data_IF_483229814201
#
_entry.id   IF_483229814201
#
_cell.length_a   1.000
_cell.length_b   1.000
_cell.length_c   1.000
_cell.angle_alpha   90.00
_cell.angle_beta   90.00
_cell.angle_gamma   90.00
#
_symmetry.space_group_name_H-M   'P 1'
#
loop_
_entity.id
_entity.type
_entity.pdbx_description
1 polymer ?
#
# COMPACT_ATOMS: atom_id res chain seq x y z
N UNK A 1 22.59 6.52 5.82
CA UNK A 1 21.47 5.90 4.63
C UNK A 1 20.63 7.18 4.19
N UNK A 2 20.21 7.62 2.95
CA UNK A 2 19.90 8.64 2.85
C UNK A 2 17.91 7.71 3.26
N UNK A 3 16.97 8.27 3.98
CA UNK A 3 15.39 7.79 4.49
C UNK A 3 14.64 7.69 3.59
N UNK A 4 14.24 7.40 3.05
CA UNK A 4 12.98 8.31 2.40
C UNK A 4 11.58 7.95 3.28
N UNK A 5 11.19 9.01 3.22
CA UNK A 5 9.98 9.48 3.85
C UNK A 5 8.08 9.31 2.94
N UNK A 6 7.61 8.65 3.44
CA UNK A 6 6.55 8.90 2.80
C UNK A 6 4.89 9.25 3.69
N UNK A 7 4.57 10.34 3.58
CA UNK A 7 2.95 10.11 4.41
C UNK A 7 1.84 9.42 3.25
N UNK A 8 0.98 8.95 4.17
CA UNK A 8 0.07 8.43 3.29
C UNK A 8 -1.12 8.10 4.81
N UNK A 9 -2.17 8.84 3.57
CA UNK A 9 -3.42 9.54 4.41
C UNK A 9 -4.23 7.90 3.80
N UNK A 10 -4.72 7.53 4.90
CA UNK A 10 -5.71 5.91 4.53
C UNK A 10 -7.09 6.13 4.55
N UNK A 11 -7.60 7.22 4.24
CA UNK A 11 -9.21 7.42 3.94
C UNK A 11 -10.09 6.41 3.90
N UNK A 12 -11.18 6.38 4.35
CA UNK A 12 -12.24 5.27 3.95
C UNK A 12 -12.42 4.94 2.64
N UNK A 13 -12.50 6.17 1.22
CA UNK A 13 -12.59 6.08 0.15
C UNK A 13 -11.71 6.03 -0.73
N UNK A 14 -10.53 6.82 -0.18
CA UNK A 14 -9.19 6.91 -1.05
C UNK A 14 -8.01 7.21 -0.11
N UNK A 15 -7.16 6.49 -0.54
CA UNK A 15 -5.55 6.39 -0.23
C UNK A 15 -5.10 7.70 -1.12
N UNK A 16 -4.43 8.63 -0.30
CA UNK A 16 -3.63 9.14 -0.52
C UNK A 16 -2.57 10.04 -0.21
N UNK A 17 -1.61 10.44 -0.59
CA UNK A 17 -0.15 10.86 -0.82
C UNK A 17 0.11 12.43 -0.98
N UNK A 18 1.32 12.48 -1.09
CA UNK A 18 1.79 13.64 -1.56
C UNK A 18 1.60 14.27 -3.22
N UNK A 19 1.43 13.13 -4.26
CA UNK A 19 1.36 13.39 -5.34
C UNK A 19 0.13 12.06 -5.74
N UNK A 20 -0.45 11.52 -5.01
CA UNK A 20 -0.93 10.40 -5.61
C UNK A 20 -2.31 10.50 -4.83
N UNK A 21 -3.39 10.22 -5.52
CA UNK A 21 -4.61 9.88 -5.04
C UNK A 21 -5.45 8.80 -6.01
N UNK A 22 -6.11 7.35 -4.94
CA UNK A 22 -6.63 6.52 -5.81
C UNK A 22 -7.66 6.27 -4.70
N UNK A 23 -8.85 5.34 -5.42
CA UNK A 23 -9.89 4.88 -4.58
C UNK A 23 -9.70 3.88 -3.75
N UNK A 24 -10.03 3.34 -2.81
CA UNK A 24 -9.53 2.22 -1.46
C UNK A 24 -10.15 0.84 -2.43
N UNK A 25 -9.66 0.67 -3.51
CA UNK A 25 -10.39 -0.84 -4.54
C UNK A 25 -9.52 -1.71 -4.98
N UNK A 26 -9.76 -2.57 -4.86
CA UNK A 26 -8.80 -3.59 -5.07
C UNK A 26 -9.52 -4.90 -5.44
N UNK A 27 -8.94 -5.70 -6.44
CA UNK A 27 -9.29 -6.88 -7.10
C UNK A 27 -8.15 -8.14 -6.76
N UNK A 28 -8.70 -9.20 -6.51
CA UNK A 28 -7.64 -10.39 -6.16
C UNK A 28 -7.69 -11.21 -7.03
N UNK A 29 -6.56 -12.30 -7.38
CA UNK A 29 -6.25 -12.99 -8.19
C UNK A 29 -5.74 -14.07 -7.77
N UNK A 30 -5.75 -14.94 -7.61
CA UNK A 30 -5.12 -16.83 -7.77
C UNK A 30 -3.84 -17.10 -8.80
N UNK A 31 -4.23 -16.22 -9.77
CA UNK A 31 -2.95 -16.23 -10.63
C UNK A 31 -2.76 -14.72 -11.37
N UNK A 32 -1.38 -14.91 -11.98
CA UNK A 32 -1.10 -13.28 -12.87
C UNK A 32 -2.58 -12.67 -13.80
N UNK A 33 -3.17 -11.64 -13.62
CA UNK A 33 -4.28 -11.72 -14.50
C UNK A 33 -3.66 -10.96 -15.95
N UNK A 34 -4.33 -11.12 -17.20
CA UNK A 34 -3.49 -11.07 -18.18
C UNK A 34 -3.42 -9.41 -18.40
N UNK A 35 -2.05 -8.67 -18.64
CA UNK A 35 -1.78 -7.42 -18.76
C UNK A 35 -2.92 -6.48 -19.48
N UNK A 36 -4.11 -6.46 -19.37
CA UNK A 36 -5.50 -5.10 -20.27
C UNK A 36 -4.70 -4.34 -19.93
N UNK A 37 -4.44 -3.19 -20.70
CA UNK A 37 -4.67 -1.95 -20.58
C UNK A 37 -3.42 -1.40 -19.62
N UNK A 38 -2.43 -1.61 -19.38
CA UNK A 38 -1.16 -0.89 -18.85
C UNK A 38 -1.48 -0.87 -17.50
N UNK A 39 -2.49 -1.50 -16.56
CA UNK A 39 -2.63 -1.65 -15.48
C UNK A 39 -1.52 -2.10 -14.57
N UNK A 40 -0.95 -1.56 -13.03
CA UNK A 40 0.05 -1.91 -12.41
C UNK A 40 -0.93 -3.36 -11.45
N UNK A 41 0.30 -4.54 -11.98
CA UNK A 41 -0.07 -5.84 -11.34
C UNK A 41 1.05 -5.70 -10.01
N UNK A 42 0.20 -5.67 -8.67
CA UNK A 42 0.99 -5.99 -7.46
C UNK A 42 0.89 -7.44 -7.19
N UNK A 43 2.37 -7.99 -6.92
CA UNK A 43 2.19 -9.25 -6.44
C UNK A 43 2.68 -9.49 -4.93
N UNK A 44 2.22 -9.97 -4.02
CA UNK A 44 2.46 -10.12 -2.48
C UNK A 44 2.35 -11.74 -1.85
N UNK A 45 2.94 -12.22 -1.44
CA UNK A 45 2.68 -13.73 -1.05
C UNK A 45 1.90 -14.76 -1.94
N UNK A 46 2.49 -14.46 -2.66
CA UNK A 46 1.61 -15.78 -4.11
C UNK A 46 0.28 -15.01 -4.85
N UNK A 47 -0.08 -13.90 -3.66
CA UNK A 47 -1.34 -13.35 -4.31
C UNK A 47 -1.51 -12.58 -5.57
N UNK A 48 -2.07 -11.74 -6.56
CA UNK A 48 -2.21 -10.93 -7.61
C UNK A 48 -3.29 -9.64 -7.22
N UNK A 49 -2.80 -8.15 -7.11
CA UNK A 49 -3.89 -7.14 -6.86
C UNK A 49 -3.74 -6.57 -8.10
N UNK A 50 -4.85 -5.92 -8.49
CA UNK A 50 -5.16 -4.69 -9.09
C UNK A 50 -6.13 -3.67 -8.67
N UNK A 51 -5.42 -2.40 -8.57
CA UNK A 51 -6.26 -1.47 -8.36
C UNK A 51 -7.88 -1.07 -8.81
N UNK A 52 -8.86 -1.02 -8.11
CA UNK A 52 -10.00 -0.51 -8.96
C UNK A 52 -10.43 0.57 -8.93
N UNK A 53 -11.64 1.02 -9.15
CA UNK A 53 -12.39 2.10 -9.63
C UNK A 53 -13.75 2.07 -8.07
N UNK A 54 -13.97 0.65 -8.51
CA UNK A 54 -15.11 0.25 -7.15
C UNK A 54 -14.44 0.19 -5.85
N UNK A 55 -14.63 1.04 -5.24
CA UNK A 55 -14.37 1.34 -3.69
C UNK A 55 -14.93 -0.08 -2.72
N UNK A 56 -13.93 -0.71 -2.35
CA UNK A 56 -14.41 -1.85 -1.33
C UNK A 56 -15.08 -1.48 -0.32
N UNK A 57 -16.05 -2.09 0.33
CA UNK A 57 -17.02 -2.40 1.27
C UNK A 57 -16.40 -0.96 2.63
N UNK A 58 -17.25 -0.29 3.30
CA UNK A 58 -16.27 0.22 4.28
C UNK A 58 -16.01 -0.86 5.11
N UNK A 59 -14.72 -0.38 5.85
CA UNK A 59 -14.08 -1.57 7.14
C UNK A 59 -13.90 -0.89 8.18
N UNK A 60 -14.87 -1.49 9.13
CA UNK A 60 -14.42 -0.33 10.66
C UNK A 60 -13.07 -0.74 11.03
N UNK A 61 -13.15 -1.60 11.16
CA UNK A 61 -11.63 -1.69 11.86
C UNK A 61 -10.39 -1.91 10.23
N UNK A 62 -9.75 -1.31 10.11
CA UNK A 62 -8.85 -1.01 8.92
C UNK A 62 -7.62 -2.61 8.92
N UNK A 63 -7.50 -3.06 10.04
CA UNK A 63 -6.14 -3.90 10.50
C UNK A 63 -6.69 -5.36 10.46
N UNK A 64 -8.12 -5.69 10.11
CA UNK A 64 -8.51 -7.27 9.94
C UNK A 64 -7.80 -8.09 8.86
N UNK A 65 -7.36 -7.58 7.69
CA UNK A 65 -7.36 -7.96 6.54
C UNK A 65 -6.05 -7.12 5.84
N UNK A 66 -5.06 -7.70 4.93
CA UNK A 66 -4.13 -6.93 4.10
C UNK A 66 -4.49 -5.83 3.64
N UNK A 67 -5.75 -5.91 2.82
CA UNK A 67 -6.27 -4.66 1.99
C UNK A 67 -5.06 -2.91 2.04
N UNK A 68 -5.29 -2.91 3.12
CA UNK A 68 -4.66 -1.19 3.65
C UNK A 68 -3.56 -1.10 3.33
N UNK A 69 -2.89 -2.51 3.88
CA UNK A 69 -1.55 -2.78 3.67
C UNK A 69 -0.96 -3.01 1.76
N UNK A 70 -1.56 -3.54 1.24
CA UNK A 70 -1.70 -3.65 -0.06
C UNK A 70 -1.49 -2.64 -0.85
N UNK A 71 -3.13 -1.87 -0.52
CA UNK A 71 -3.10 -0.34 -0.98
C UNK A 71 -1.83 0.75 -0.39
N UNK A 72 -1.34 0.62 0.69
CA UNK A 72 0.11 1.23 1.07
C UNK A 72 1.07 0.81 0.07
N UNK A 73 1.16 -0.28 -0.23
CA UNK A 73 2.32 -0.85 -1.17
C UNK A 73 2.35 -0.19 -3.18
N UNK A 74 0.84 0.04 -2.95
CA UNK A 74 0.34 0.94 -4.12
C UNK A 74 0.98 2.01 -4.00
N UNK A 75 0.44 2.64 -3.15
CA UNK A 75 0.54 4.01 -2.91
C UNK A 75 1.98 4.51 -3.16
N UNK A 76 3.07 3.57 -1.72
CA UNK A 76 4.47 4.08 -2.56
C UNK A 76 5.51 3.56 -3.13
N UNK A 77 5.14 2.50 -4.32
CA UNK A 77 5.17 2.53 -5.30
C UNK A 77 5.15 4.13 -6.95
N UNK A 78 3.52 4.23 -6.63
CA UNK A 78 3.17 5.62 -7.30
C UNK A 78 3.92 6.70 -6.62
N UNK A 79 4.46 6.87 -5.10
CA UNK A 79 5.13 8.51 -5.08
C UNK A 79 6.29 8.30 -5.42
N UNK A 80 7.13 6.95 -5.01
CA UNK A 80 8.86 6.40 -5.49
C UNK A 80 8.96 6.81 -7.38
N UNK A 81 7.59 6.27 -8.35
CA UNK A 81 7.79 6.77 -9.79
C UNK A 81 7.67 8.39 -9.84
N UNK A 82 6.62 8.98 -9.43
CA UNK A 82 6.68 10.13 -9.33
C UNK A 82 7.85 10.69 -9.07
N UNK A 83 8.48 10.30 -7.89
CA UNK A 83 9.50 11.10 -7.44
C UNK A 83 10.85 10.72 -8.70
N UNK A 84 10.87 9.80 -9.47
CA UNK A 84 11.57 9.27 -10.55
C UNK A 84 12.59 8.23 -9.16
N UNK A 85 12.50 7.76 -8.01
CA UNK A 85 13.37 7.24 -7.16
C UNK A 85 12.96 5.90 -7.46
N UNK A 86 13.72 4.90 -6.84
CA UNK A 86 13.85 3.10 -6.62
C UNK A 86 13.45 3.22 -5.01
N UNK A 87 12.66 2.40 -4.78
CA UNK A 87 12.85 1.85 -3.38
C UNK A 87 13.76 0.64 -2.88
N UNK A 88 13.98 -0.06 -4.09
CA UNK A 88 14.75 -1.30 -3.23
C UNK A 88 16.08 -1.18 -2.91
N UNK A 89 16.13 -1.42 -1.80
CA UNK A 89 17.19 -0.94 -0.93
C UNK A 89 17.39 0.08 0.07
N UNK A 90 16.82 0.71 -0.37
CA UNK A 90 16.34 1.61 0.63
C UNK A 90 15.58 1.67 2.44
N UNK A 91 15.92 2.59 3.46
CA UNK A 91 15.02 2.33 4.46
C UNK A 91 13.42 3.26 4.05
N UNK A 92 12.76 3.38 4.91
CA UNK A 92 11.31 3.50 4.53
C UNK A 92 10.81 3.86 5.71
N UNK A 93 10.53 5.44 6.00
CA UNK A 93 9.79 5.84 7.24
C UNK A 93 8.32 5.95 7.03
N UNK A 94 7.44 5.31 7.14
CA UNK A 94 6.17 5.32 6.86
C UNK A 94 5.33 6.02 7.79
N UNK A 95 4.83 7.58 7.12
CA UNK A 95 3.91 8.11 8.29
C UNK A 95 2.30 7.74 7.81
N UNK A 96 1.82 6.90 8.59
CA UNK A 96 0.42 6.61 8.52
C UNK A 96 -0.88 7.04 8.90
N UNK A 97 -1.37 8.15 8.38
CA UNK A 97 -2.61 8.84 8.95
C UNK A 97 -4.27 7.68 8.91
N UNK A 98 -4.94 8.09 9.86
CA UNK A 98 -5.99 7.40 9.94
C UNK A 98 -7.69 8.71 9.76
N UNK A 99 -8.76 8.13 9.33
CA UNK A 99 -9.66 9.58 9.32
C UNK A 99 -9.95 10.19 11.10
N UNK A 100 -9.94 11.24 11.10
CA UNK A 100 -10.42 11.54 12.51
C UNK A 100 -11.17 10.74 13.44
N UNK A 101 -12.57 10.12 12.78
CA UNK A 101 -13.40 9.26 13.47
C UNK A 101 -13.01 8.13 13.81
N UNK A 102 -11.61 7.56 13.41
CA UNK A 102 -10.96 6.33 13.68
C UNK A 102 -9.72 6.26 14.81
N UNK A 103 -9.06 7.88 14.37
CA UNK A 103 -8.00 7.78 15.08
C UNK A 103 -7.66 7.18 16.47
N UNK A 104 -8.82 8.02 17.48
CA UNK A 104 -8.41 7.74 18.66
C UNK A 104 -8.92 6.32 19.64
N UNK A 105 -9.49 5.47 18.70
CA UNK A 105 -9.78 3.98 18.49
C UNK A 105 -8.75 3.10 17.70
N UNK A 106 -8.34 3.43 16.79
CA UNK A 106 -7.23 2.94 15.99
C UNK A 106 -5.71 2.90 15.53
N UNK A 107 -5.08 4.15 16.08
CA UNK A 107 -3.91 4.49 15.92
C UNK A 107 -2.96 3.46 15.90
N UNK A 108 -2.93 3.35 17.78
CA UNK A 108 -2.30 1.71 18.17
C UNK A 108 -2.03 0.81 17.52
N UNK A 109 -3.49 -0.21 17.26
CA UNK A 109 -3.84 -1.16 16.20
C UNK A 109 -3.21 -1.06 14.46
N UNK A 110 -3.27 0.23 14.05
CA UNK A 110 -2.90 0.49 12.84
C UNK A 110 -1.51 0.63 12.41
N UNK A 111 -1.04 1.42 14.13
CA UNK A 111 0.28 1.69 14.08
C UNK A 111 1.34 -0.10 14.20
N UNK A 112 0.28 -0.92 14.87
CA UNK A 112 1.24 -2.70 15.16
C UNK A 112 0.96 -2.64 14.13
N UNK A 113 -0.21 -3.28 12.65
CA UNK A 113 -0.70 -3.90 11.95
C UNK A 113 0.75 -3.55 10.77
N UNK A 114 1.09 -2.17 10.90
CA UNK A 114 2.05 -2.44 9.52
C UNK A 114 3.65 -2.29 10.21
N UNK A 115 4.14 -2.39 11.79
CA UNK A 115 5.32 -2.77 12.13
C UNK A 115 5.45 -4.40 12.23
N UNK A 116 4.15 -5.02 11.91
CA UNK A 116 4.18 -6.64 12.05
C UNK A 116 4.47 -6.64 10.88
N UNK A 117 3.94 -6.04 9.51
CA UNK A 117 4.87 -6.63 8.03
C UNK A 117 5.93 -6.31 7.96
N UNK A 118 6.68 -5.23 8.41
CA UNK A 118 7.96 -4.83 8.46
C UNK A 118 9.00 -5.41 9.01
N UNK A 119 8.62 -5.96 9.75
CA UNK A 119 9.01 -6.74 10.84
C UNK A 119 10.62 -7.62 10.14
N UNK A 120 10.05 -8.23 8.97
CA UNK A 120 10.87 -9.02 8.16
C UNK A 120 12.06 -8.55 7.18
N UNK A 121 11.36 -7.17 6.50
CA UNK A 121 11.75 -6.50 5.73
C UNK A 121 10.50 -6.57 4.54
N UNK A 122 9.70 -5.64 3.70
CA UNK A 122 8.65 -6.14 2.90
C UNK A 122 9.75 -6.34 1.59
N UNK A 123 8.51 -7.20 1.04
CA UNK A 123 8.89 -8.02 -0.63
C UNK A 123 8.09 -7.86 -1.42
N UNK A 124 7.82 -7.46 -2.37
CA UNK A 124 6.54 -7.99 -3.51
C UNK A 124 6.77 -7.75 -4.57
N UNK A 125 6.37 -8.36 -5.62
CA UNK A 125 6.54 -7.54 -7.30
C UNK A 125 5.59 -6.67 -7.90
N UNK A 126 5.88 -5.28 -8.22
CA UNK A 126 5.22 -4.59 -8.97
C UNK A 126 5.45 -4.05 -10.52
N UNK A 127 4.36 -5.12 -11.54
CA UNK A 127 4.94 -5.16 -12.98
C UNK A 127 5.67 -6.67 -13.13
N UNK A 128 5.90 -7.40 -12.56
CA UNK A 128 6.65 -8.43 -12.29
C UNK A 128 8.15 -7.77 -11.50
N UNK A 129 8.48 -7.21 -11.73
CA UNK A 129 10.04 -6.50 -11.06
C UNK A 129 9.69 -6.38 -9.41
N UNK A 130 10.83 -7.13 -9.05
CA UNK A 130 11.15 -7.06 -7.20
C UNK A 130 11.25 -5.67 -6.88
N UNK A 131 10.52 -5.97 -5.56
CA UNK A 131 10.54 -4.12 -5.03
C UNK A 131 11.14 -4.70 -3.47
N UNK A 132 11.53 -4.47 -3.05
CA UNK A 132 12.13 -4.45 -1.76
C UNK A 132 12.65 -3.51 -0.33
N UNK A 133 12.10 -3.54 0.42
CA UNK A 133 12.75 -2.21 1.38
C UNK A 133 12.82 -2.68 2.53
N UNK A 134 13.37 -1.85 3.56
CA UNK A 134 13.44 -2.51 5.28
C UNK A 134 12.88 -1.39 5.68
#
# INVERSE_FOLDING_TARGET
>A
MAELIFGIDHGNGNMKGESVCFPCGLVRYVSEPGRFMNEDILEYQGTYYTLSDTKMPFKADKTVDDDYFILTLYALTMEARNKGITLTGKDVVLGIGLPPADYGQQATSFKKYFLDYAKHGITFKMNGKTVSSI
#
